data_IF_537581603160
#
_entry.id   IF_537581603160
#
_cell.length_a   1.000
_cell.length_b   1.000
_cell.length_c   1.000
_cell.angle_alpha   90.00
_cell.angle_beta   90.00
_cell.angle_gamma   90.00
#
_symmetry.space_group_name_H-M   'P 1'
#
loop_
_entity.id
_entity.type
_entity.pdbx_description
1 polymer ?
#
# COMPACT_ATOMS: atom_id res chain seq x y z
N UNK A 1 -3.38 -18.62 12.19
CA UNK A 1 -4.93 -18.13 12.32
C UNK A 1 -5.01 -17.19 11.13
N UNK A 2 -5.85 -17.44 10.00
CA UNK A 2 -5.72 -16.53 9.11
C UNK A 2 -7.52 -15.87 8.69
N UNK A 3 -7.73 -14.70 8.76
CA UNK A 3 -8.79 -14.06 8.33
C UNK A 3 -10.22 -14.44 8.82
N UNK A 4 -10.41 -13.55 10.01
CA UNK A 4 -12.24 -13.12 9.71
C UNK A 4 -12.70 -12.52 8.81
N UNK A 5 -13.63 -12.68 8.09
CA UNK A 5 -14.00 -11.89 6.84
C UNK A 5 -15.18 -11.52 7.65
N UNK A 6 -15.53 -10.08 8.07
CA UNK A 6 -16.47 -9.77 8.66
C UNK A 6 -17.21 -9.41 7.21
N UNK A 7 -18.62 -9.95 7.32
CA UNK A 7 -19.68 -9.72 6.92
C UNK A 7 -20.43 -8.70 6.87
N UNK A 8 -20.16 -8.15 6.30
CA UNK A 8 -20.66 -6.45 6.27
C UNK A 8 -21.22 -6.18 5.02
N UNK A 9 -22.83 -6.35 4.85
CA UNK A 9 -24.11 -6.56 4.67
C UNK A 9 -23.37 -4.75 3.85
N UNK A 10 -23.39 -4.89 2.44
CA UNK A 10 -23.48 -3.22 1.99
C UNK A 10 -24.49 -2.51 2.02
N UNK A 11 -24.07 -1.16 3.00
CA UNK A 11 -25.06 -0.31 3.47
C UNK A 11 -25.67 0.50 2.13
N UNK A 12 -27.02 0.29 2.00
CA UNK A 12 -27.37 0.77 0.77
C UNK A 12 -27.80 1.94 1.02
N UNK A 13 -25.99 2.12 -0.21
CA UNK A 13 -26.07 4.15 -0.99
C UNK A 13 -27.22 4.44 -1.38
N UNK A 14 -28.08 5.58 -0.59
CA UNK A 14 -29.42 6.22 -0.53
C UNK A 14 -28.67 7.39 -1.74
N UNK A 15 -29.41 7.54 -2.83
CA UNK A 15 -29.31 8.81 -3.92
C UNK A 15 -28.81 8.30 -4.89
N UNK A 16 -28.25 9.60 -5.79
CA UNK A 16 -27.04 9.52 -6.83
C UNK A 16 -26.05 8.26 -7.14
N UNK A 17 -25.38 8.05 -5.54
CA UNK A 17 -23.94 6.91 -5.53
C UNK A 17 -24.63 5.50 -5.72
N UNK A 18 -26.08 5.66 -5.27
CA UNK A 18 -26.49 4.20 -5.20
C UNK A 18 -27.16 3.68 -6.85
N UNK A 19 -27.44 4.92 -7.60
CA UNK A 19 -27.53 4.61 -9.08
C UNK A 19 -26.41 4.41 -9.64
N UNK A 20 -25.09 4.63 -9.54
CA UNK A 20 -24.03 4.59 -9.87
C UNK A 20 -23.50 3.17 -9.95
N UNK A 21 -23.36 2.89 -8.68
CA UNK A 21 -23.18 1.77 -7.94
C UNK A 21 -23.86 0.91 -8.50
N UNK A 22 -25.02 0.34 -8.75
CA UNK A 22 -26.05 -0.53 -9.04
C UNK A 22 -25.86 -0.07 -10.80
N UNK A 23 -25.38 0.51 -11.73
CA UNK A 23 -24.83 0.81 -13.25
C UNK A 23 -23.60 0.15 -13.27
N UNK A 24 -22.45 0.65 -12.12
CA UNK A 24 -21.05 0.05 -11.92
C UNK A 24 -21.27 -1.92 -11.91
N UNK A 25 -21.78 -2.04 -11.16
CA UNK A 25 -22.12 -3.57 -11.01
C UNK A 25 -22.91 -4.47 -11.93
N UNK A 26 -23.74 -3.82 -12.67
CA UNK A 26 -24.72 -4.65 -14.10
C UNK A 26 -23.27 -4.31 -15.50
N UNK A 27 -22.37 -3.19 -15.15
CA UNK A 27 -21.76 -2.85 -16.20
C UNK A 27 -20.24 -3.86 -16.03
N UNK A 28 -19.47 -3.83 -14.94
CA UNK A 28 -18.36 -4.41 -14.67
C UNK A 28 -18.14 -6.04 -15.23
N UNK A 29 -18.78 -6.85 -15.15
CA UNK A 29 -18.86 -8.27 -15.88
C UNK A 29 -19.17 -8.09 -17.48
N UNK A 30 -19.07 -6.67 -18.16
CA UNK A 30 -18.98 -6.83 -19.55
C UNK A 30 -17.72 -5.71 -19.91
N UNK A 31 -17.18 -4.40 -18.86
CA UNK A 31 -16.45 -4.14 -19.59
C UNK A 31 -15.16 -4.35 -18.80
N UNK A 32 -14.93 -5.13 -17.46
CA UNK A 32 -13.91 -5.52 -17.19
C UNK A 32 -13.41 -3.78 -15.54
N UNK A 33 -12.68 -4.30 -15.37
CA UNK A 33 -12.11 -3.25 -13.84
C UNK A 33 -11.27 -2.54 -15.16
N UNK A 34 -11.30 -0.90 -14.61
CA UNK A 34 -11.00 0.21 -15.56
C UNK A 34 -9.42 -0.38 -15.37
N UNK A 35 -8.57 -0.35 -16.96
CA UNK A 35 -7.51 -0.98 -17.21
C UNK A 35 -6.18 0.35 -15.76
N UNK A 36 -5.68 -0.25 -14.97
CA UNK A 36 -4.91 0.90 -14.07
C UNK A 36 -4.05 1.68 -14.81
N UNK A 37 -3.85 2.04 -16.08
CA UNK A 37 -2.81 2.36 -16.60
C UNK A 37 -1.64 1.86 -17.60
N UNK A 38 -0.68 2.31 -18.43
CA UNK A 38 0.42 1.45 -18.88
C UNK A 38 1.50 1.22 -18.13
N UNK A 39 1.00 0.69 -16.95
CA UNK A 39 2.18 0.09 -15.82
C UNK A 39 2.74 -0.95 -16.85
N UNK A 40 3.66 -0.20 -17.61
CA UNK A 40 4.86 -1.37 -17.73
C UNK A 40 4.35 -2.74 -16.50
N UNK A 41 4.67 -3.88 -16.87
CA UNK A 41 4.92 -4.98 -16.19
C UNK A 41 6.42 -4.75 -15.43
N UNK A 42 6.70 -4.21 -14.43
CA UNK A 42 7.65 -3.61 -13.79
C UNK A 42 8.26 -4.81 -13.48
N UNK A 43 9.67 -5.50 -13.36
CA UNK A 43 10.21 -6.25 -13.39
C UNK A 43 10.32 -6.70 -12.02
N UNK A 44 9.86 -7.65 -10.91
CA UNK A 44 10.41 -7.87 -9.58
C UNK A 44 11.94 -7.70 -9.32
N UNK A 45 13.05 -7.21 -9.89
CA UNK A 45 14.13 -6.94 -9.63
C UNK A 45 13.89 -5.40 -9.95
N UNK A 46 12.95 -4.64 -10.62
CA UNK A 46 13.41 -3.34 -10.98
C UNK A 46 12.60 -2.55 -9.61
N UNK A 47 11.20 -3.12 -8.98
CA UNK A 47 10.70 -3.31 -8.23
C UNK A 47 11.55 -3.09 -6.67
N UNK A 48 12.14 -4.29 -6.86
CA UNK A 48 13.72 -4.78 -5.36
C UNK A 48 14.14 -3.19 -5.48
N UNK A 49 14.79 -3.19 -7.28
CA UNK A 49 16.24 -1.72 -6.82
C UNK A 49 15.65 -0.47 -6.32
N UNK A 50 14.20 0.17 -6.99
CA UNK A 50 13.61 1.35 -6.41
C UNK A 50 13.40 0.91 -5.13
N UNK A 51 12.83 0.11 -4.02
CA UNK A 51 12.80 -0.37 -2.87
C UNK A 51 13.84 0.02 -2.13
N UNK A 52 14.90 -0.57 -2.74
CA UNK A 52 16.17 -0.85 -2.23
C UNK A 52 17.03 1.08 -2.06
N UNK A 53 17.05 1.99 -2.78
CA UNK A 53 16.87 3.28 -2.74
C UNK A 53 15.87 4.00 -2.61
N UNK A 54 14.76 3.68 -1.93
CA UNK A 54 13.70 4.35 -0.98
C UNK A 54 14.69 5.43 -0.04
N UNK A 55 14.15 6.46 -0.21
CA UNK A 55 14.53 7.51 0.90
C UNK A 55 13.50 8.13 1.72
N UNK A 56 13.75 7.91 3.21
CA UNK A 56 12.62 8.22 4.33
C UNK A 56 11.77 9.86 3.64
N UNK A 57 10.86 10.49 3.69
CA UNK A 57 10.27 11.96 2.95
C UNK A 57 10.80 12.81 4.27
N UNK A 58 10.79 12.30 5.75
CA UNK A 58 11.28 13.23 6.58
C UNK A 58 12.29 13.50 7.04
N UNK A 59 13.13 12.26 6.86
CA UNK A 59 14.41 12.52 7.46
C UNK A 59 16.08 12.32 6.04
N UNK A 60 15.09 11.96 5.16
CA UNK A 60 16.04 11.84 3.97
C UNK A 60 16.92 10.30 3.86
N UNK A 61 17.10 9.62 5.02
CA UNK A 61 17.67 8.74 4.97
C UNK A 61 17.52 7.32 4.16
N UNK A 62 18.06 6.21 4.02
CA UNK A 62 17.41 5.27 3.34
C UNK A 62 16.61 4.73 4.43
N UNK A 63 15.40 4.60 3.97
CA UNK A 63 13.98 3.69 4.03
C UNK A 63 14.14 2.03 4.65
N UNK A 64 15.41 1.47 4.42
CA UNK A 64 16.03 0.02 4.67
C UNK A 64 16.99 0.34 6.62
N UNK A 65 17.08 1.64 7.04
CA UNK A 65 17.63 1.92 7.99
C UNK A 65 17.12 1.90 8.85
N UNK A 66 15.56 2.21 8.78
CA UNK A 66 14.88 2.83 9.61
C UNK A 66 14.16 1.25 10.23
N UNK A 67 14.13 1.28 11.24
CA UNK A 67 13.25 0.20 12.70
C UNK A 67 11.71 0.18 12.30
N UNK A 68 11.27 -0.61 11.73
CA UNK A 68 9.40 -0.54 11.63
C UNK A 68 9.21 -1.99 13.01
N UNK A 69 8.42 -1.06 14.15
CA UNK A 69 7.66 -1.21 14.73
C UNK A 69 6.14 -1.59 14.56
N UNK A 70 5.89 -3.12 14.88
CA UNK A 70 4.80 -3.61 14.06
C UNK A 70 3.84 -4.57 15.59
N UNK A 71 4.53 -4.59 16.74
CA UNK A 71 4.36 -5.08 17.91
C UNK A 71 2.75 -4.50 18.64
N UNK A 72 2.63 -3.07 18.39
CA UNK A 72 1.29 -2.32 18.56
C UNK A 72 0.04 -2.14 17.99
N UNK A 73 -0.72 -1.56 18.24
CA UNK A 73 -1.66 -1.33 17.60
C UNK A 73 -2.03 -0.79 15.98
N UNK A 74 -0.74 0.03 16.31
CA UNK A 74 -0.41 1.08 15.02
C UNK A 74 1.11 0.64 14.37
N UNK A 75 1.56 0.42 13.18
CA UNK A 75 2.86 0.41 12.96
C UNK A 75 3.68 1.53 12.79
N UNK A 76 4.29 1.30 13.48
CA UNK A 76 5.48 2.83 13.88
C UNK A 76 6.85 2.37 13.25
N UNK A 77 7.05 3.65 12.27
CA UNK A 77 8.56 3.68 12.01
C UNK A 77 9.30 4.32 12.68
N UNK A 78 10.43 3.88 13.05
CA UNK A 78 11.78 4.91 14.04
C UNK A 78 12.56 5.17 12.85
N UNK A 79 13.41 6.71 13.09
CA UNK A 79 14.46 7.39 12.38
C UNK A 79 15.22 6.39 13.20
N UNK A 80 16.61 6.19 12.38
CA UNK A 80 18.23 5.67 12.51
C UNK A 80 18.66 6.73 13.00
N UNK A 81 19.21 6.67 14.27
CA UNK A 81 20.13 7.54 14.76
C UNK A 81 21.51 7.29 14.10
N UNK A 82 22.27 8.88 13.96
CA UNK A 82 23.46 9.03 12.88
C UNK A 82 24.27 7.65 13.71
N UNK A 83 24.77 7.25 14.93
CA UNK A 83 25.48 5.78 15.10
C UNK A 83 25.24 4.43 14.02
N UNK A 84 23.06 4.54 13.98
CA UNK A 84 22.90 2.86 13.62
C UNK A 84 22.60 3.32 12.04
N UNK A 85 22.98 4.48 11.61
CA UNK A 85 23.08 4.46 10.11
C UNK A 85 24.95 3.86 10.05
N UNK A 86 25.76 4.63 10.05
CA UNK A 86 26.80 3.77 10.21
C UNK A 86 27.11 2.76 10.90
N UNK A 87 26.60 2.07 11.63
CA UNK A 87 26.40 0.51 12.16
C UNK A 87 25.90 -0.20 10.39
N UNK A 88 25.06 0.22 10.34
CA UNK A 88 23.86 -0.13 9.00
C UNK A 88 24.40 -0.24 7.88
N UNK A 89 25.37 1.10 7.50
CA UNK A 89 25.66 1.32 6.60
C UNK A 89 26.98 0.33 5.67
N UNK A 90 27.68 0.25 7.34
CA UNK A 90 29.43 -0.42 6.77
C UNK A 90 28.65 -2.31 5.85
#
# INVERSE_FOLDING_TARGET
MIMTRTNKKPRAERGLAGVIARLNGRLLPWIGPPPLGPYDTVSAEEVQATQARSVCPICGALMSLHEIDRSGERTQVHHPTPEQVAERSA
#
